data_IF_874041689620
#
_entry.id   IF_874041689620
#
_cell.length_a   1.000
_cell.length_b   1.000
_cell.length_c   1.000
_cell.angle_alpha   90.00
_cell.angle_beta   90.00
_cell.angle_gamma   90.00
#
_symmetry.space_group_name_H-M   'P 1'
#
loop_
_entity.id
_entity.type
_entity.pdbx_description
1 polymer ?
#
# COMPACT_ATOMS: atom_id res chain seq x y z
N UNK A 1 11.35 24.26 13.70
CA UNK A 1 12.26 23.83 12.44
C UNK A 1 12.84 22.43 12.59
N UNK A 2 13.74 22.76 13.48
CA UNK A 2 14.37 20.81 13.41
C UNK A 2 13.17 19.74 13.41
N UNK A 3 12.42 19.62 13.97
CA UNK A 3 11.43 18.87 14.05
C UNK A 3 10.52 18.12 12.63
N UNK A 4 10.34 19.47 11.55
CA UNK A 4 9.87 19.55 10.24
C UNK A 4 10.68 19.12 9.04
N UNK A 5 12.11 19.20 9.85
CA UNK A 5 13.28 18.48 8.92
C UNK A 5 13.41 17.15 8.85
N UNK A 6 12.96 16.69 10.19
CA UNK A 6 13.00 15.29 11.02
C UNK A 6 12.21 14.68 10.25
N UNK A 7 11.15 14.90 10.57
CA UNK A 7 9.56 14.04 9.46
C UNK A 7 9.37 13.93 8.18
N UNK A 8 9.65 15.35 8.04
CA UNK A 8 9.13 15.36 6.09
C UNK A 8 9.98 16.11 5.73
N UNK A 9 11.71 15.57 5.45
CA UNK A 9 12.96 15.92 4.51
C UNK A 9 13.34 14.17 4.99
N UNK A 10 13.86 13.53 6.32
CA UNK A 10 14.56 12.56 6.55
C UNK A 10 13.54 11.74 6.49
N UNK A 11 12.70 11.42 7.76
CA UNK A 11 11.79 9.99 7.96
C UNK A 11 11.06 9.92 6.42
N UNK A 12 10.45 10.25 5.39
CA UNK A 12 10.78 9.40 4.13
C UNK A 12 11.63 8.77 2.99
N UNK A 13 12.92 9.38 3.32
CA UNK A 13 13.98 8.37 2.76
C UNK A 13 14.38 7.38 3.70
N UNK A 14 14.53 7.41 5.21
CA UNK A 14 14.53 6.20 5.75
C UNK A 14 13.10 5.67 5.59
N UNK A 15 12.22 5.30 5.95
CA UNK A 15 11.11 4.33 5.43
C UNK A 15 11.46 4.51 3.71
N UNK A 16 11.89 4.85 2.74
CA UNK A 16 11.88 4.32 1.44
C UNK A 16 13.14 3.16 1.83
N UNK A 17 14.24 3.48 2.46
CA UNK A 17 15.20 2.19 2.57
C UNK A 17 14.57 1.41 3.33
N UNK A 18 14.11 1.43 4.25
CA UNK A 18 13.50 0.41 4.84
C UNK A 18 12.47 -0.48 3.87
N UNK A 19 11.98 0.26 3.25
CA UNK A 19 11.22 -0.79 2.55
C UNK A 19 11.55 -0.96 1.39
N UNK A 20 12.71 -0.31 0.38
CA UNK A 20 13.48 -1.56 -0.02
C UNK A 20 14.49 -2.52 -0.10
N UNK A 21 15.13 -2.09 0.86
CA UNK A 21 16.41 -2.88 1.51
C UNK A 21 15.66 -4.09 1.97
N UNK A 22 14.41 -3.85 3.09
CA UNK A 22 13.93 -4.87 3.43
C UNK A 22 13.37 -5.50 3.09
N UNK A 23 12.38 -5.20 2.06
CA UNK A 23 11.88 -6.01 0.37
C UNK A 23 12.90 -6.96 -0.16
N UNK A 24 13.96 -6.30 -0.32
CA UNK A 24 14.85 -7.20 -1.05
C UNK A 24 15.69 -7.74 -0.28
N UNK A 25 15.88 -7.80 0.86
CA UNK A 25 16.95 -8.79 1.84
C UNK A 25 15.48 -9.77 1.69
N UNK A 26 13.94 -9.68 2.60
CA UNK A 26 13.28 -10.29 2.69
C UNK A 26 12.78 -11.63 1.37
N UNK A 27 13.10 -10.98 0.34
CA UNK A 27 12.84 -12.01 -0.80
C UNK A 27 14.52 -12.39 -1.28
N UNK A 28 15.45 -12.14 -1.02
CA UNK A 28 16.46 -13.43 -1.24
C UNK A 28 16.75 -14.14 -0.16
N UNK A 29 16.33 -13.99 1.22
CA UNK A 29 16.53 -14.52 2.23
C UNK A 29 15.11 -15.08 2.87
N UNK A 30 14.34 -15.07 2.68
CA UNK A 30 13.00 -15.39 3.76
C UNK A 30 12.15 -15.72 2.29
N UNK A 31 12.18 -16.47 1.38
CA UNK A 31 11.43 -16.81 0.08
C UNK A 31 10.34 -17.66 0.66
N UNK A 32 9.85 -18.58 1.77
CA UNK A 32 8.87 -19.31 2.17
C UNK A 32 8.27 -18.33 3.30
N UNK A 33 8.57 -17.43 3.61
CA UNK A 33 7.41 -16.33 3.98
C UNK A 33 7.22 -14.96 3.13
N UNK A 34 7.56 -14.91 1.72
CA UNK A 34 7.09 -14.41 0.78
C UNK A 34 5.71 -14.86 0.33
N UNK A 35 4.66 -14.83 0.90
CA UNK A 35 2.95 -15.26 0.94
C UNK A 35 1.77 -14.77 1.31
N UNK A 36 0.55 -14.59 0.19
CA UNK A 36 -0.09 -13.89 1.01
C UNK A 36 -1.12 -14.40 2.26
N UNK A 37 -0.57 -15.85 2.78
CA UNK A 37 -0.69 -16.16 4.04
C UNK A 37 -2.52 -16.71 3.79
N UNK A 38 -2.87 -17.24 3.09
CA UNK A 38 -4.86 -17.16 2.60
C UNK A 38 -4.96 -17.86 3.69
N UNK A 39 -5.99 -17.84 4.74
CA UNK A 39 -6.83 -18.30 5.33
C UNK A 39 -8.37 -19.27 5.03
N UNK A 40 -8.23 -18.74 3.76
CA UNK A 40 -9.67 -19.46 3.04
C UNK A 40 -10.01 -21.10 3.84
N UNK A 41 -9.21 -21.76 3.52
CA UNK A 41 -9.74 -23.39 3.87
C UNK A 41 -10.38 -23.51 5.46
N UNK A 42 -10.14 -22.51 6.04
CA UNK A 42 -10.82 -22.67 7.83
C UNK A 42 -11.74 -22.10 7.58
N UNK A 43 -12.03 -20.65 7.01
CA UNK A 43 -13.81 -20.15 6.58
C UNK A 43 -13.18 -19.14 5.76
N UNK A 44 -14.48 -19.65 4.35
CA UNK A 44 -14.40 -18.93 2.85
C UNK A 44 -16.02 -18.59 2.61
N UNK A 45 -17.13 -18.50 3.86
CA UNK A 45 -18.43 -18.01 3.19
C UNK A 45 -17.66 -16.28 3.57
N UNK A 46 -17.45 -16.02 4.46
CA UNK A 46 -17.49 -14.24 4.76
C UNK A 46 -16.15 -13.53 3.84
N UNK A 47 -14.96 -14.56 3.96
CA UNK A 47 -13.67 -14.34 2.82
C UNK A 47 -14.37 -13.79 1.64
N UNK A 48 -15.28 -14.69 1.32
CA UNK A 48 -15.86 -14.72 -0.31
C UNK A 48 -16.33 -13.28 -0.76
N UNK A 49 -16.52 -12.78 -0.27
CA UNK A 49 -17.24 -11.27 0.10
C UNK A 49 -16.63 -9.97 0.41
N UNK A 50 -16.25 -10.64 1.37
CA UNK A 50 -15.41 -9.61 2.19
C UNK A 50 -13.58 -9.28 1.70
N UNK A 51 -12.82 -10.09 1.20
CA UNK A 51 -11.68 -10.37 0.45
C UNK A 51 -12.37 -9.68 -0.88
N UNK A 52 -13.21 -10.06 -1.80
CA UNK A 52 -12.85 -8.77 -3.15
C UNK A 52 -13.18 -7.07 -2.69
N UNK A 53 -14.53 -7.33 -1.90
CA UNK A 53 -14.95 -5.74 -1.21
C UNK A 53 -13.41 -4.89 -0.67
N UNK A 54 -12.59 -5.51 -0.07
CA UNK A 54 -11.19 -5.09 0.41
C UNK A 54 -10.63 -5.18 -0.79
N UNK A 55 -10.07 -5.65 -1.56
CA UNK A 55 -9.35 -5.73 -2.39
C UNK A 55 -9.67 -4.49 -3.59
N UNK A 56 -10.65 -4.75 -3.82
CA UNK A 56 -10.97 -3.55 -4.90
C UNK A 56 -11.28 -2.09 -4.59
N UNK A 57 -11.38 -2.07 -3.16
CA UNK A 57 -11.75 -0.88 -2.74
C UNK A 57 -9.67 0.01 -2.62
N UNK A 58 -9.41 -0.81 -1.81
CA UNK A 58 -8.04 -0.38 -1.50
C UNK A 58 -7.13 -0.27 -2.52
N UNK A 59 -7.35 -1.13 -4.08
CA UNK A 59 -6.90 -0.85 -5.19
C UNK A 59 -7.12 0.66 -6.06
N UNK A 60 -8.42 0.87 -6.07
CA UNK A 60 -8.97 2.18 -6.45
C UNK A 60 -8.53 3.53 -5.22
N UNK A 61 -8.53 3.14 -3.93
CA UNK A 61 -7.62 4.16 -3.04
C UNK A 61 -6.09 4.14 -3.43
N UNK A 62 -5.30 2.85 -3.63
CA UNK A 62 -4.36 3.30 -4.48
C UNK A 62 -4.54 4.03 -5.95
N UNK A 63 -5.24 3.84 -6.80
CA UNK A 63 -4.82 4.32 -8.14
C UNK A 63 -5.33 5.70 -7.77
N UNK A 64 -6.18 6.37 -6.66
CA UNK A 64 -6.38 7.79 -6.77
C UNK A 64 -5.36 8.44 -6.42
N UNK A 65 -4.22 7.56 -4.89
CA UNK A 65 -3.25 8.51 -4.85
C UNK A 65 -2.41 8.49 -5.73
N UNK A 66 -2.28 7.05 -6.72
CA UNK A 66 -1.11 7.89 -7.77
C UNK A 66 -1.51 8.53 -8.71
N UNK A 67 -2.86 9.17 -8.67
CA UNK A 67 -3.33 9.85 -9.72
C UNK A 67 -3.52 11.90 -9.37
N UNK A 68 -3.55 11.37 -7.82
CA UNK A 68 -3.38 12.73 -6.62
C UNK A 68 -1.78 12.99 -6.67
N UNK A 69 -0.83 12.00 -6.16
CA UNK A 69 -0.16 12.43 -5.52
C UNK A 69 1.12 12.86 -6.88
N UNK A 70 1.23 12.04 -7.84
CA UNK A 70 2.36 11.47 -8.86
C UNK A 70 1.64 12.38 -10.00
N UNK A 71 0.49 13.21 -10.44
CA UNK A 71 0.18 13.43 -11.47
C UNK A 71 -0.06 15.60 -11.19
N UNK A 72 0.82 16.11 -11.25
CA UNK A 72 0.82 17.40 -11.38
C UNK A 72 -0.43 18.12 -11.69
N UNK A 73 -0.81 18.90 -11.44
CA UNK A 73 -2.06 20.08 -11.86
C UNK A 73 -1.68 20.74 -12.95
N UNK A 74 -0.79 20.80 -13.82
CA UNK A 74 -0.60 21.26 -14.88
C UNK A 74 -0.97 20.25 -16.11
N UNK A 75 -0.53 18.97 -15.69
CA UNK A 75 -1.17 17.99 -16.61
C UNK A 75 -2.56 17.60 -16.99
N UNK A 76 -3.22 17.87 -15.47
CA UNK A 76 -4.42 17.90 -15.28
C UNK A 76 -5.64 19.08 -15.91
N UNK A 77 -4.81 20.42 -16.02
CA UNK A 77 -5.17 21.02 -16.79
C UNK A 77 -5.09 21.31 -18.10
N UNK A 78 -3.74 20.32 -18.64
CA UNK A 78 -3.63 20.54 -20.04
C UNK A 78 -4.42 19.39 -20.72
N UNK A 79 -5.33 18.77 -20.08
CA UNK A 79 -6.41 17.68 -20.13
C UNK A 79 -7.79 18.30 -20.03
N UNK A 80 -7.97 20.04 -19.76
CA UNK A 80 -9.31 20.69 -20.02
C UNK A 80 -9.67 19.55 -18.80
N UNK A 81 -9.24 19.40 -17.28
CA UNK A 81 -9.77 19.12 -16.04
C UNK A 81 -9.71 20.38 -15.04
N UNK A 82 -11.20 20.86 -14.80
CA UNK A 82 -10.66 21.91 -13.75
C UNK A 82 -10.57 21.63 -12.57
N UNK A 83 -10.45 22.21 -11.51
CA UNK A 83 -9.32 21.62 -9.94
C UNK A 83 -10.82 21.21 -9.21
N UNK A 84 -12.28 22.31 -9.51
CA UNK A 84 -13.32 21.44 -9.20
C UNK A 84 -13.92 20.05 -9.81
N UNK A 85 -13.98 20.16 -11.00
CA UNK A 85 -13.81 18.89 -11.99
C UNK A 85 -13.08 17.61 -10.87
N UNK A 86 -12.17 17.60 -10.66
CA UNK A 86 -11.19 17.00 -10.12
C UNK A 86 -10.79 16.63 -8.81
N UNK A 87 -11.59 17.60 -7.69
CA UNK A 87 -12.13 17.66 -6.24
C UNK A 87 -13.18 17.01 -6.67
N UNK A 88 -14.12 16.65 -7.08
CA UNK A 88 -15.74 16.27 -7.60
C UNK A 88 -15.05 14.69 -7.59
N UNK A 89 -14.53 14.44 -8.78
CA UNK A 89 -14.41 13.22 -9.13
C UNK A 89 -13.41 12.37 -7.81
N UNK A 90 -12.33 13.51 -7.50
CA UNK A 90 -11.56 12.28 -6.16
C UNK A 90 -12.73 12.27 -5.04
N UNK A 91 -13.62 13.12 -4.12
CA UNK A 91 -14.08 13.30 -3.67
C UNK A 91 -14.98 11.94 -3.87
N UNK A 92 -15.82 11.49 -4.82
CA UNK A 92 -16.70 11.06 -5.37
C UNK A 92 -16.47 9.18 -5.31
N UNK A 93 -15.15 9.33 -6.12
CA UNK A 93 -14.54 7.84 -6.37
C UNK A 93 -13.55 7.76 -4.62
N UNK A 94 -13.11 8.46 -4.46
CA UNK A 94 -12.37 8.32 -3.26
C UNK A 94 -12.94 7.58 -2.04
N UNK A 95 -14.43 8.76 -2.10
CA UNK A 95 -15.45 8.36 -0.38
C UNK A 95 -15.85 6.79 -0.85
N UNK A 96 -16.33 6.18 -2.24
CA UNK A 96 -17.22 5.06 -2.63
C UNK A 96 -16.18 3.78 -2.48
N UNK A 97 -14.86 4.30 -3.02
CA UNK A 97 -13.22 3.70 -2.71
C UNK A 97 -13.10 2.87 -1.12
N UNK A 98 -12.84 4.02 -0.52
CA UNK A 98 -12.79 4.15 0.97
C UNK A 98 -13.67 3.48 1.68
N UNK A 99 -14.85 3.77 1.81
CA UNK A 99 -16.35 2.94 2.29
C UNK A 99 -16.12 1.79 1.83
N UNK A 100 -15.52 1.10 1.00
CA UNK A 100 -15.85 0.08 0.33
C UNK A 100 -14.57 -0.89 1.34
N UNK A 101 -13.37 -0.25 1.40
CA UNK A 101 -12.17 -0.63 1.55
C UNK A 101 -12.01 -0.68 3.34
N UNK A 102 -13.41 0.02 3.82
CA UNK A 102 -13.49 0.36 5.35
C UNK A 102 -14.69 -0.66 5.98
N UNK A 103 -15.30 -1.24 5.07
CA UNK A 103 -16.52 -1.98 5.12
C UNK A 103 -15.61 -3.42 5.50
N UNK A 104 -14.80 -3.68 4.13
CA UNK A 104 -14.13 -5.15 3.60
C UNK A 104 -12.93 -5.34 4.64
N UNK A 105 -12.40 -4.57 5.35
CA UNK A 105 -11.41 -4.55 6.22
C UNK A 105 -11.73 -5.19 7.73
N UNK A 106 -13.24 -4.05 8.13
CA UNK A 106 -13.52 -4.06 9.05
C UNK A 106 -14.45 -5.48 9.04
N UNK A 107 -14.90 -6.27 8.04
CA UNK A 107 -15.14 -7.51 8.12
C UNK A 107 -14.45 -8.47 7.98
N UNK A 108 -13.08 -8.38 7.51
CA UNK A 108 -11.90 -9.34 7.64
C UNK A 108 -11.44 -9.35 8.95
N UNK A 109 -11.54 -8.05 9.52
CA UNK A 109 -10.91 -7.75 10.97
C UNK A 109 -12.22 -9.14 11.97
N UNK A 110 -13.05 -8.41 11.49
CA UNK A 110 -14.62 -9.48 12.33
C UNK A 110 -14.56 -10.96 12.01
N UNK A 111 -14.14 -11.33 10.90
CA UNK A 111 -14.08 -12.69 10.57
C UNK A 111 -13.14 -13.48 11.56
N UNK A 112 -11.82 -12.85 11.30
CA UNK A 112 -10.50 -12.99 11.87
C UNK A 112 -10.69 -13.41 14.34
N UNK A 113 -11.38 -12.55 14.49
CA UNK A 113 -11.88 -12.34 16.01
C UNK A 113 -12.85 -13.21 16.44
N UNK A 114 -14.06 -13.66 15.15
CA UNK A 114 -15.35 -14.76 15.53
C UNK A 114 -14.68 -16.09 14.87
N UNK A 115 -13.84 -16.54 14.12
CA UNK A 115 -13.46 -17.68 13.76
C UNK A 115 -12.28 -18.41 14.47
N UNK A 116 -12.71 -18.88 15.27
CA UNK A 116 -11.31 -19.66 16.16
C UNK A 116 -9.94 -19.82 15.38
N UNK A 117 -10.32 -20.51 14.34
CA UNK A 117 -9.11 -21.41 13.30
C UNK A 117 -8.39 -20.14 12.68
N UNK A 118 -8.95 -19.39 12.05
CA UNK A 118 -8.50 -18.10 11.57
C UNK A 118 -8.12 -17.09 13.01
N UNK A 119 -8.36 -17.05 13.87
CA UNK A 119 -7.80 -16.35 15.34
C UNK A 119 -6.41 -16.87 15.93
N UNK A 120 -6.31 -18.44 15.68
CA UNK A 120 -5.56 -18.92 16.26
C UNK A 120 -4.14 -18.87 14.97
N UNK A 121 -4.27 -19.16 13.79
CA UNK A 121 -3.44 -19.08 12.36
C UNK A 121 -3.58 -17.21 12.21
N UNK A 122 -3.25 -16.54 12.95
CA UNK A 122 -3.03 -14.84 12.86
C UNK A 122 -1.93 -14.31 13.75
N UNK A 123 -0.86 -14.17 13.24
CA UNK A 123 0.32 -13.93 13.97
C UNK A 123 0.22 -12.62 14.86
N UNK A 124 1.46 -11.67 15.25
CA UNK A 124 1.59 -10.90 15.78
C UNK A 124 1.74 -9.34 14.47
N UNK A 125 2.72 -9.84 13.56
CA UNK A 125 2.89 -9.32 12.70
C UNK A 125 1.62 -8.50 11.65
N UNK A 126 0.37 -9.28 11.49
CA UNK A 126 -0.80 -9.12 11.26
C UNK A 126 -2.03 -8.25 11.92
N UNK A 127 -1.65 -8.42 13.39
CA UNK A 127 -2.04 -7.52 13.62
C UNK A 127 -1.84 -6.13 13.98
N UNK A 128 -0.74 -5.71 14.25
CA UNK A 128 0.01 -4.21 13.85
C UNK A 128 -0.26 -4.00 12.74
N UNK A 129 0.24 -4.38 11.74
CA UNK A 129 -0.26 -4.16 9.97
C UNK A 129 -1.68 -3.72 10.02
N UNK A 130 -2.74 -4.87 10.76
CA UNK A 130 -4.21 -4.29 10.64
C UNK A 130 -4.38 -3.03 11.75
N UNK A 131 -3.91 -2.72 12.56
CA UNK A 131 -4.26 -1.64 13.49
C UNK A 131 -3.65 -0.27 12.69
N UNK A 132 -2.55 -0.32 11.89
CA UNK A 132 -1.85 0.41 11.31
C UNK A 132 -2.51 1.02 9.67
N UNK A 133 -2.85 -0.10 9.43
CA UNK A 133 -4.06 -0.06 7.63
C UNK A 133 -4.95 0.39 8.43
N UNK A 134 -5.92 0.11 8.97
CA UNK A 134 -7.44 0.69 9.57
C UNK A 134 -6.76 1.96 9.58
N UNK A 135 -6.32 2.41 10.58
CA UNK A 135 -5.83 3.83 10.79
C UNK A 135 -5.57 4.90 9.83
N UNK A 136 -4.64 4.50 8.75
CA UNK A 136 -4.10 4.94 7.60
C UNK A 136 -5.69 5.30 6.89
N UNK A 137 -6.84 3.92 6.56
CA UNK A 137 -8.05 4.26 6.34
C UNK A 137 -9.25 5.02 6.63
N UNK A 138 -9.05 4.93 7.87
CA UNK A 138 -10.22 6.02 8.76
C UNK A 138 -9.37 7.30 8.44
N UNK A 139 -8.35 7.29 8.87
CA UNK A 139 -7.33 9.28 8.69
C UNK A 139 -8.09 9.72 7.28
N UNK A 140 -7.65 8.45 6.18
CA UNK A 140 -7.68 9.15 4.91
C UNK A 140 -8.97 9.56 4.21
N UNK A 141 -9.81 8.66 4.82
CA UNK A 141 -11.50 8.98 4.55
C UNK A 141 -12.03 10.40 5.02
N UNK A 142 -11.58 10.40 6.20
CA UNK A 142 -11.46 11.78 6.98
C UNK A 142 -10.85 12.91 5.94
N UNK A 143 -9.99 12.52 5.61
CA UNK A 143 -8.98 13.95 5.27
C UNK A 143 -10.05 13.66 3.58
N UNK A 144 -10.82 12.99 3.31
CA UNK A 144 -11.65 13.20 1.64
C UNK A 144 -12.65 13.59 1.92
N UNK A 145 -13.61 13.40 3.23
CA UNK A 145 -14.90 13.33 3.41
C UNK A 145 -15.06 14.82 4.17
N UNK A 146 -13.74 15.41 5.19
CA UNK A 146 -14.08 16.64 5.72
C UNK A 146 -12.80 17.22 4.74
N UNK A 147 -11.81 16.92 4.53
CA UNK A 147 -10.78 17.80 3.73
C UNK A 147 -11.73 19.20 2.51
N UNK A 148 -13.03 18.82 2.57
CA UNK A 148 -14.32 19.96 2.12
C UNK A 148 -14.13 20.80 2.81
N UNK A 149 -13.92 20.91 4.29
CA UNK A 149 -14.00 22.20 4.98
C UNK A 149 -15.38 22.05 5.97
N UNK A 150 -15.17 22.32 7.27
CA UNK A 150 -16.03 22.55 8.19
C UNK A 150 -16.70 23.95 7.84
N UNK A 151 -16.00 24.74 6.88
CA UNK A 151 -16.37 26.43 6.49
C UNK A 151 -16.19 26.09 5.22
N UNK A 152 -16.29 24.98 4.30
CA UNK A 152 -16.99 24.88 2.72
C UNK A 152 -15.92 25.34 2.01
N UNK A 153 -14.40 25.30 2.05
CA UNK A 153 -13.52 25.53 1.22
C UNK A 153 -12.89 24.56 1.13
N UNK A 154 -12.33 24.00 -0.59
CA UNK A 154 -12.09 23.07 -1.13
C UNK A 154 -10.53 22.83 -0.72
N UNK A 155 -9.89 22.12 0.33
CA UNK A 155 -8.22 22.16 0.65
C UNK A 155 -7.69 21.54 -0.76
N UNK A 156 -6.83 22.32 -1.41
CA UNK A 156 -6.12 21.46 -2.56
C UNK A 156 -4.72 21.17 -2.23
N UNK A 157 -4.82 19.93 -1.29
CA UNK A 157 -3.79 18.98 -1.24
C UNK A 157 -2.42 18.81 -2.18
N UNK A 158 -3.00 19.03 -3.57
CA UNK A 158 -2.48 18.77 -4.80
C UNK A 158 -1.30 20.04 -4.53
N UNK A 159 -1.45 20.68 -4.24
CA UNK A 159 0.16 21.65 -4.07
C UNK A 159 0.77 21.81 -2.94
N UNK A 160 0.33 20.95 -1.64
CA UNK A 160 1.05 21.10 -0.64
C UNK A 160 1.80 19.58 -0.55
N UNK A 161 1.15 18.67 -0.07
CA UNK A 161 0.93 16.94 0.06
C UNK A 161 1.68 16.68 -1.37
N UNK A 162 0.87 16.71 -2.06
CA UNK A 162 1.28 17.08 -3.79
C UNK A 162 2.82 16.52 -3.88
N UNK A 163 3.00 18.15 -4.00
CA UNK A 163 4.42 18.81 -4.17
C UNK A 163 5.54 18.14 -2.98
N UNK A 164 4.95 17.90 -1.74
CA UNK A 164 6.40 17.33 -1.09
C UNK A 164 6.24 15.73 -1.65
N UNK A 165 5.26 15.35 -1.51
CA UNK A 165 5.62 13.79 -2.26
C UNK A 165 6.50 13.90 -4.04
N UNK A 166 6.24 14.38 -4.18
CA UNK A 166 6.43 14.21 -6.01
C UNK A 166 8.29 14.78 -5.88
N UNK A 167 8.75 16.15 -4.42
CA UNK A 167 10.12 16.43 -4.28
C UNK A 167 10.64 15.25 -3.99
N UNK A 168 10.59 14.46 -2.70
CA UNK A 168 10.81 12.91 -2.15
C UNK A 168 12.08 12.55 -3.47
N UNK A 169 10.86 11.91 -4.78
CA UNK A 169 11.16 11.11 -6.06
C UNK A 169 12.32 11.93 -6.89
N UNK A 170 12.44 13.44 -6.95
CA UNK A 170 13.06 14.17 -7.54
C UNK A 170 14.87 14.61 -6.41
N UNK A 171 14.86 13.78 -5.69
CA UNK A 171 16.05 14.21 -4.16
C UNK A 171 15.81 15.38 -4.40
N UNK A 172 14.89 16.42 -3.65
CA UNK A 172 15.03 17.73 -3.41
C UNK A 172 14.00 17.66 -2.66
N UNK A 173 14.18 17.04 -0.87
CA UNK A 173 13.52 17.34 -0.34
C UNK A 173 13.02 19.14 0.19
N UNK A 174 11.31 19.02 0.40
CA UNK A 174 11.13 20.43 0.50
C UNK A 174 10.17 20.11 1.48
N UNK A 175 10.23 19.60 2.36
CA UNK A 175 8.84 19.69 3.75
C UNK A 175 8.82 20.68 4.44
N UNK A 176 8.85 22.04 3.64
CA UNK A 176 8.41 23.41 4.57
C UNK A 176 6.44 22.85 4.12
N UNK A 177 6.58 22.69 3.00
CA UNK A 177 5.06 22.75 2.19
C UNK A 177 4.03 21.94 2.74
N UNK A 178 4.76 20.60 3.89
CA UNK A 178 3.58 19.84 4.96
C UNK A 178 3.64 20.54 5.80
N UNK A 179 4.27 21.33 6.09
CA UNK A 179 3.63 22.69 7.13
C UNK A 179 2.73 23.55 7.27
N UNK A 180 1.89 23.55 6.18
CA UNK A 180 1.13 24.49 5.37
C UNK A 180 -0.38 23.37 5.35
N UNK A 181 0.28 21.63 5.18
CA UNK A 181 -0.97 20.78 4.92
C UNK A 181 -1.80 20.64 6.30
N UNK A 182 -3.04 20.81 6.83
CA UNK A 182 -4.00 20.47 8.00
C UNK A 182 -3.18 19.02 8.61
N UNK A 183 -3.40 19.25 9.67
CA UNK A 183 -3.03 18.45 10.68
C UNK A 183 -3.09 17.00 10.27
N UNK A 184 -4.61 16.54 9.79
CA UNK A 184 -5.28 15.27 9.49
C UNK A 184 -4.20 14.98 8.50
N UNK A 185 -3.71 15.48 7.45
CA UNK A 185 -2.93 15.22 6.63
C UNK A 185 -1.94 14.70 6.33
N UNK A 186 -1.25 16.06 7.42
CA UNK A 186 0.49 15.21 8.36
C UNK A 186 -0.15 13.86 8.47
N UNK A 187 -0.89 13.56 10.10
CA UNK A 187 -1.02 12.48 10.30
C UNK A 187 -1.27 11.40 9.17
N UNK A 188 -1.99 11.64 8.46
CA UNK A 188 -2.34 10.38 7.39
C UNK A 188 -0.95 9.90 6.44
N UNK A 189 0.15 10.87 6.50
CA UNK A 189 1.14 10.85 5.75
C UNK A 189 2.12 10.00 6.80
N UNK A 190 2.04 10.72 8.00
CA UNK A 190 3.03 9.63 9.28
C UNK A 190 2.82 8.37 9.34
N UNK A 191 1.15 8.06 9.50
CA UNK A 191 0.72 6.78 9.41
C UNK A 191 0.94 5.77 8.25
N UNK A 192 0.80 6.54 6.73
CA UNK A 192 1.53 5.98 5.91
C UNK A 192 2.93 5.22 5.50
N UNK A 193 3.51 6.52 6.24
CA UNK A 193 5.29 6.04 6.15
C UNK A 193 5.45 4.93 7.08
N UNK A 194 4.72 4.83 8.53
CA UNK A 194 5.06 3.80 9.21
C UNK A 194 4.52 2.22 8.37
N UNK A 195 2.86 2.74 7.59
CA UNK A 195 2.29 1.49 6.88
C UNK A 195 3.68 0.68 5.78
N UNK A 196 4.49 2.08 5.25
CA UNK A 196 5.41 1.32 4.54
C UNK A 196 6.90 0.47 5.17
N UNK A 197 7.41 1.06 6.09
CA UNK A 197 8.12 0.96 7.09
C UNK A 197 7.72 -0.55 7.40
N UNK A 198 6.47 -1.03 8.22
CA UNK A 198 6.44 -2.32 8.39
C UNK A 198 6.03 -3.03 7.32
N UNK A 199 5.93 -2.63 6.16
CA UNK A 199 5.83 -3.46 4.51
C UNK A 199 6.71 -4.43 4.78
N UNK A 200 7.84 -4.54 4.30
CA UNK A 200 8.92 -5.99 4.77
C UNK A 200 8.87 -6.46 5.52
N UNK A 201 8.16 -6.52 6.67
CA UNK A 201 7.58 -7.46 7.60
C UNK A 201 6.92 -7.60 8.16
N UNK A 202 5.74 -7.63 7.02
CA UNK A 202 4.39 -8.48 7.49
C UNK A 202 3.82 -8.79 6.41
N UNK A 203 2.33 -10.15 6.03
CA UNK A 203 1.81 -9.82 4.69
C UNK A 203 1.78 -8.77 3.73
N UNK A 204 1.92 -7.67 3.72
CA UNK A 204 1.76 -6.65 2.60
C UNK A 204 2.79 -7.39 1.24
N UNK A 205 3.86 -7.55 2.10
CA UNK A 205 5.00 -8.61 0.81
C UNK A 205 4.24 -9.05 -0.39
N UNK A 206 3.20 -9.76 -0.29
CA UNK A 206 1.99 -10.23 -1.54
C UNK A 206 1.84 -9.72 -2.82
N UNK A 207 1.65 -7.96 -2.48
CA UNK A 207 1.48 -6.94 -3.40
C UNK A 207 2.56 -7.01 -4.51
N UNK A 208 3.66 -7.00 -4.23
CA UNK A 208 4.60 -7.40 -5.07
C UNK A 208 4.93 -8.39 -6.20
N UNK A 209 3.93 -9.28 -5.64
CA UNK A 209 3.49 -10.89 -6.62
C UNK A 209 2.52 -10.78 -7.14
N UNK A 210 1.33 -9.71 -7.62
CA UNK A 210 0.32 -9.44 -8.99
C UNK A 210 0.64 -10.05 -9.87
N UNK A 211 -0.29 -10.90 -9.99
CA UNK A 211 -0.30 -11.91 -11.27
C UNK A 211 -0.31 -11.11 -12.67
N UNK A 212 0.41 -10.39 -12.77
CA UNK A 212 0.28 -9.72 -14.30
C UNK A 212 0.83 -10.20 -15.30
N UNK A 213 1.41 -10.91 -15.44
CA UNK A 213 2.92 -11.88 -16.44
C UNK A 213 1.70 -12.57 -16.42
N UNK A 214 0.69 -13.51 -15.13
CA UNK A 214 -0.13 -14.29 -16.09
C UNK A 214 -0.92 -14.99 -17.21
N UNK A 215 -1.25 -13.41 -17.12
CA UNK A 215 -2.08 -13.24 -18.60
C UNK A 215 -1.50 -13.25 -20.29
N UNK A 216 -0.17 -13.48 -19.71
CA UNK A 216 1.02 -14.17 -21.02
C UNK A 216 1.88 -15.13 -20.72
N UNK A 217 1.12 -16.09 -19.63
CA UNK A 217 2.04 -17.00 -19.79
C UNK A 217 1.42 -18.59 -20.66
N UNK A 218 1.78 -19.44 -20.81
CA UNK A 218 1.64 -20.17 -21.03
C UNK A 218 1.30 -21.75 -20.31
N UNK A 219 0.25 -21.81 -20.50
CA UNK A 219 -0.40 -23.00 -19.32
C UNK A 219 0.14 -23.96 -19.21
N UNK A 220 1.21 -24.34 -19.79
CA UNK A 220 1.93 -25.31 -19.18
C UNK A 220 3.56 -24.63 -19.35
N UNK A 221 4.38 -25.27 -18.32
CA UNK A 221 5.65 -24.70 -18.40
C UNK A 221 6.89 -25.75 -17.96
N UNK A 222 7.60 -25.94 -18.70
CA UNK A 222 8.55 -26.74 -18.79
C UNK A 222 9.70 -25.91 -18.25
N UNK A 223 10.33 -26.94 -17.42
CA UNK A 223 11.81 -26.19 -16.38
C UNK A 223 12.87 -27.21 -16.99
N UNK A 224 13.70 -26.51 -17.87
CA UNK A 224 15.11 -27.50 -18.66
C UNK A 224 15.67 -27.22 -17.18
N UNK A 225 16.66 -29.00 -17.03
CA UNK A 225 17.34 -28.69 -16.19
C UNK A 225 19.01 -27.86 -16.08
N UNK A 226 19.01 -27.15 -16.73
CA UNK A 226 20.13 -26.06 -17.25
C UNK A 226 19.68 -24.33 -16.62
N UNK A 227 19.00 -24.78 -16.29
CA UNK A 227 18.45 -23.26 -15.78
C UNK A 227 19.12 -22.74 -14.45
N UNK A 228 19.16 -23.78 -13.58
CA UNK A 228 19.87 -23.43 -12.54
C UNK A 228 21.57 -23.05 -12.84
N UNK A 229 22.19 -21.76 -12.75
CA UNK A 229 23.51 -21.38 -12.86
C UNK A 229 24.32 -22.23 -11.35
N UNK A 230 25.43 -22.63 -11.49
CA UNK A 230 26.15 -23.41 -10.95
C UNK A 230 26.54 -22.85 -9.31
N UNK A 231 25.71 -23.84 -8.62
CA UNK A 231 25.69 -23.68 -7.45
C UNK A 231 23.94 -23.09 -6.94
N UNK A 232 22.92 -23.16 -7.49
CA UNK A 232 21.57 -23.00 -7.58
C UNK A 232 21.03 -24.73 -7.36
N UNK A 233 20.13 -24.81 -6.08
CA UNK A 233 19.95 -25.57 -5.91
C UNK A 233 18.80 -26.00 -6.92
N UNK A 234 18.91 -27.34 -8.05
CA UNK A 234 17.67 -27.80 -8.23
C UNK A 234 16.88 -28.71 -7.59
N UNK A 235 16.33 -28.10 -6.58
CA UNK A 235 15.53 -29.42 -6.05
C UNK A 235 15.98 -29.31 -4.38
N UNK A 236 15.95 -30.52 -4.20
CA UNK A 236 16.58 -31.24 -2.45
C UNK A 236 17.66 -30.95 -2.48
N UNK A 237 18.74 -31.28 -3.41
CA UNK A 237 20.16 -31.37 -3.48
C UNK A 237 20.79 -30.82 -5.02
N UNK A 238 22.07 -29.85 -4.76
CA UNK A 238 22.94 -29.45 -5.32
C UNK A 238 23.11 -30.65 -6.57
N UNK A 239 23.44 -29.93 -7.85
CA UNK A 239 23.85 -31.15 -8.67
C UNK A 239 25.25 -31.86 -8.02
N UNK A 240 25.14 -32.98 -7.93
CA UNK A 240 26.88 -33.79 -8.42
C UNK A 240 27.20 -33.73 -9.83
N UNK A 241 28.10 -33.34 -10.23
CA UNK A 241 29.10 -33.42 -11.50
C UNK A 241 29.61 -35.11 -11.29
N UNK A 242 28.59 -35.71 -12.50
CA UNK A 242 29.00 -37.48 -12.10
C UNK A 242 29.54 -37.20 -13.92
N UNK A 243 30.19 -38.31 -13.66
CA UNK A 243 30.52 -39.19 -14.93
C UNK A 243 29.01 -39.35 -15.98
#
# INVERSE_FOLDING_TARGET
MFSNVLFWDIAPYITLTVLIVGTWWRYRYDKFGWTSRSSQIYESRLLRVASPIFHFGILAVFAGHVMGLFIPPSVTHMLKMSDHLYHLQAVAAGSLAGIATLIGIGLLIYRRFTRPAVAMATTRSDKVMYVVLVLAIVVGLYCDLIGTGPHGGEFHYRYTVGVWFRRIWLFQPHGEVMIHAPLDYQLHALIGMVLFTLWPFTRLVHVFSAPVVYLFRPYIVYRSREVAAKGELVGTAPRRRGW
#
